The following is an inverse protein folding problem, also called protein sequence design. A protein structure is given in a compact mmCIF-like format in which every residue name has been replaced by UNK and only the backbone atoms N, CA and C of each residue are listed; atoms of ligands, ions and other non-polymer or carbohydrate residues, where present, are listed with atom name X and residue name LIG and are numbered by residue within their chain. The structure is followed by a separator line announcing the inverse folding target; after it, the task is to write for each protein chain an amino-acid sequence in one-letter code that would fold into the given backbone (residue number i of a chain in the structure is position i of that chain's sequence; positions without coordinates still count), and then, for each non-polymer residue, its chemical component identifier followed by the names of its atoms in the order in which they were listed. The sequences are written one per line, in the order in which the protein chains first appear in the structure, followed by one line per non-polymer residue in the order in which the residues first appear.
data_IF_382571221727
#
_entry.id   IF_382571221727
#
_cell.length_a   1.000
_cell.length_b   1.000
_cell.length_c   1.000
_cell.angle_alpha   90.00
_cell.angle_beta   90.00
_cell.angle_gamma   90.00
#
_symmetry.space_group_name_H-M   'P 1'
#
loop_
_entity.id
_entity.type
_entity.pdbx_description
1 polymer ?
#
# COMPACT_ATOMS: atom_id res chain seq x y z
N UNK A 1 -28.35 57.65 -25.38
CA UNK A 1 -27.08 57.51 -25.20
C UNK A 1 -27.16 56.01 -24.48
N UNK A 2 -26.49 55.23 -25.24
CA UNK A 2 -24.81 55.12 -25.49
C UNK A 2 -24.74 53.96 -24.43
N UNK A 3 -23.89 52.77 -24.93
CA UNK A 3 -23.44 52.37 -25.89
C UNK A 3 -22.56 50.66 -25.27
N UNK A 4 -22.67 50.04 -26.19
CA UNK A 4 -22.33 48.88 -26.31
C UNK A 4 -20.71 48.53 -25.71
N UNK A 5 -20.34 47.40 -25.34
CA UNK A 5 -18.91 46.72 -25.60
C UNK A 5 -18.66 45.18 -25.42
N UNK A 6 -18.60 44.50 -26.27
CA UNK A 6 -18.20 42.90 -26.31
C UNK A 6 -16.69 42.75 -25.87
N UNK A 7 -15.97 41.87 -25.19
CA UNK A 7 -14.53 41.50 -25.20
C UNK A 7 -14.76 39.90 -25.35
N UNK A 8 -14.43 39.29 -26.24
CA UNK A 8 -13.68 38.01 -26.77
C UNK A 8 -12.33 37.87 -25.69
N UNK A 9 -12.35 36.26 -25.42
CA UNK A 9 -10.80 36.05 -24.57
C UNK A 9 -9.37 35.97 -25.57
N UNK A 10 -8.38 36.27 -24.71
CA UNK A 10 -7.31 36.16 -25.34
C UNK A 10 -6.75 35.22 -24.96
N UNK A 11 -5.81 34.34 -26.01
CA UNK A 11 -4.93 33.63 -25.58
C UNK A 11 -3.62 33.37 -25.21
N UNK A 12 -3.53 32.79 -24.08
CA UNK A 12 -2.60 31.77 -23.09
C UNK A 12 -1.26 31.35 -24.09
N UNK A 13 -0.55 32.12 -23.97
CA UNK A 13 0.79 31.71 -24.73
C UNK A 13 1.72 31.11 -23.87
N UNK A 14 2.00 29.45 -24.69
CA UNK A 14 2.63 28.57 -23.44
C UNK A 14 4.50 29.61 -23.41
N UNK A 15 4.90 29.21 -22.81
CA UNK A 15 6.64 29.68 -22.31
C UNK A 15 7.36 28.76 -23.41
N UNK A 16 8.37 29.33 -23.67
CA UNK A 16 9.29 28.70 -24.34
C UNK A 16 10.09 27.69 -23.62
N UNK A 17 10.92 26.52 -23.74
CA UNK A 17 11.13 25.52 -22.86
C UNK A 17 12.93 26.12 -23.45
N UNK A 18 14.12 27.02 -22.21
CA UNK A 18 15.22 26.67 -23.22
C UNK A 18 15.77 25.24 -22.51
N UNK A 19 16.23 24.92 -24.26
CA UNK A 19 17.30 23.54 -23.68
C UNK A 19 18.68 23.68 -22.41
N UNK A 20 18.40 23.53 -21.46
CA UNK A 20 19.83 23.16 -20.67
C UNK A 20 20.34 21.80 -20.81
N UNK A 21 21.38 21.42 -22.09
CA UNK A 21 22.14 20.57 -21.86
C UNK A 21 22.85 19.77 -21.06
N UNK A 22 22.26 18.83 -20.24
CA UNK A 22 23.01 18.24 -18.58
C UNK A 22 23.92 16.93 -19.56
N UNK A 23 25.15 16.43 -19.50
CA UNK A 23 25.76 15.51 -19.85
C UNK A 23 25.91 14.26 -19.20
N UNK A 24 25.67 13.03 -19.57
CA UNK A 24 25.21 12.40 -19.20
C UNK A 24 26.82 11.49 -18.14
N UNK A 25 26.82 11.65 -16.97
CA UNK A 25 27.55 10.26 -15.77
C UNK A 25 27.42 9.20 -16.25
N UNK A 26 28.74 8.74 -16.57
CA UNK A 26 28.71 7.35 -16.85
C UNK A 26 28.21 5.89 -16.09
N UNK A 27 28.02 4.99 -16.68
CA UNK A 27 26.76 4.06 -15.11
C UNK A 27 28.42 3.35 -14.72
N UNK A 28 27.88 3.52 -13.36
CA UNK A 28 28.69 2.74 -12.18
C UNK A 28 27.88 1.49 -11.96
N UNK A 29 29.04 0.29 -12.11
CA UNK A 29 28.73 -0.74 -11.97
C UNK A 29 27.87 -1.42 -10.53
N UNK A 30 26.67 -2.21 -10.18
CA UNK A 30 26.67 -2.33 -9.16
C UNK A 30 26.81 -4.04 -9.69
N UNK A 31 27.36 -4.33 -8.59
CA UNK A 31 27.83 -6.20 -8.44
C UNK A 31 26.94 -6.53 -7.17
N UNK A 32 25.61 -7.45 -8.24
CA UNK A 32 24.68 -8.29 -7.29
C UNK A 32 25.37 -9.17 -6.68
N UNK A 33 25.06 -9.04 -5.20
CA UNK A 33 25.48 -10.49 -4.50
C UNK A 33 24.21 -10.88 -4.77
N UNK A 34 24.30 -12.51 -4.26
CA UNK A 34 23.33 -13.38 -4.35
C UNK A 34 22.46 -13.56 -3.21
N UNK A 35 21.35 -13.75 -2.91
CA UNK A 35 20.85 -13.73 -2.09
C UNK A 35 19.41 -15.08 -2.67
N UNK A 36 19.53 -15.97 -2.05
CA UNK A 36 18.50 -17.36 -2.85
C UNK A 36 17.44 -16.37 -2.54
N UNK A 37 16.67 -16.51 -3.41
CA UNK A 37 15.55 -16.49 -3.58
C UNK A 37 14.98 -17.69 -4.62
N UNK A 38 14.64 -19.02 -4.15
CA UNK A 38 14.00 -20.10 -4.79
C UNK A 38 13.03 -20.17 -5.86
N UNK A 39 13.11 -20.12 -7.03
CA UNK A 39 12.60 -20.12 -8.22
C UNK A 39 11.76 -21.24 -8.32
N UNK A 40 10.67 -21.79 -8.14
CA UNK A 40 9.63 -22.83 -8.58
C UNK A 40 9.33 -22.86 -9.62
N UNK A 41 9.89 -23.58 -10.89
CA UNK A 41 9.57 -23.65 -12.08
C UNK A 41 9.36 -25.51 -11.80
N UNK A 42 8.39 -25.69 -12.03
CA UNK A 42 7.40 -26.60 -11.95
C UNK A 42 7.99 -28.18 -13.07
N UNK A 43 8.27 -29.10 -12.03
CA UNK A 43 8.18 -30.91 -12.71
C UNK A 43 8.44 -31.43 -11.57
N UNK A 44 7.49 -32.62 -11.67
CA UNK A 44 7.13 -33.64 -10.28
C UNK A 44 8.28 -34.63 -10.15
N UNK A 45 9.02 -34.47 -8.97
CA UNK A 45 9.92 -35.86 -8.02
C UNK A 45 9.67 -36.12 -6.66
N UNK A 46 9.65 -37.16 -6.25
CA UNK A 46 8.95 -37.61 -5.19
C UNK A 46 10.03 -37.13 -4.06
N UNK A 47 9.00 -36.83 -2.98
CA UNK A 47 10.07 -36.68 -1.34
C UNK A 47 10.33 -37.81 -1.25
N UNK A 48 11.83 -38.25 -0.15
CA UNK A 48 12.10 -39.07 0.93
C UNK A 48 11.99 -38.58 1.90
N UNK A 49 11.60 -39.28 3.10
CA UNK A 49 11.34 -38.97 4.33
C UNK A 49 13.00 -39.45 5.48
N UNK A 50 12.90 -38.50 5.80
CA UNK A 50 14.13 -38.31 7.22
C UNK A 50 14.25 -37.43 8.32
N UNK A 51 13.51 -37.86 9.35
CA UNK A 51 13.57 -38.61 11.14
C UNK A 51 14.44 -37.27 11.56
N UNK A 52 13.59 -37.51 13.27
CA UNK A 52 13.88 -36.71 13.98
C UNK A 52 15.39 -37.02 14.70
N UNK A 53 15.83 -35.94 15.60
CA UNK A 53 16.67 -35.96 16.46
C UNK A 53 16.42 -34.59 17.05
N UNK A 54 16.31 -35.34 18.41
CA UNK A 54 16.55 -34.48 19.83
C UNK A 54 17.15 -33.19 20.50
N UNK A 55 16.69 -32.47 21.47
CA UNK A 55 17.18 -31.01 21.76
C UNK A 55 18.19 -31.12 22.90
N UNK A 56 18.96 -30.52 22.56
CA UNK A 56 20.39 -30.40 23.78
C UNK A 56 19.95 -29.35 25.19
N UNK A 57 20.02 -29.73 26.14
CA UNK A 57 19.61 -29.35 27.64
C UNK A 57 20.79 -28.29 27.74
N UNK A 58 19.72 -26.82 28.92
CA UNK A 58 19.79 -26.01 29.12
C UNK A 58 21.46 -25.55 30.15
N UNK A 59 22.02 -24.59 30.10
CA UNK A 59 23.35 -24.19 30.93
C UNK A 59 22.61 -22.65 31.45
N UNK A 60 22.69 -22.72 33.12
CA UNK A 60 22.23 -21.60 33.78
C UNK A 60 23.56 -20.26 34.38
N UNK A 61 22.66 -19.41 33.40
CA UNK A 61 23.88 -18.15 33.92
C UNK A 61 22.73 -17.09 34.78
N UNK A 62 23.18 -16.81 36.18
CA UNK A 62 22.68 -15.72 37.09
C UNK A 62 23.19 -14.65 36.95
N UNK A 63 21.47 -14.01 36.53
CA UNK A 63 21.67 -12.34 36.14
C UNK A 63 20.72 -11.49 37.86
N UNK A 64 21.51 -11.20 38.14
CA UNK A 64 21.52 -10.35 39.53
C UNK A 64 20.08 -9.23 38.70
N UNK A 65 19.27 -9.79 39.49
CA UNK A 65 17.81 -8.59 39.74
C UNK A 65 17.66 -7.21 40.11
N UNK A 66 18.25 -6.29 39.39
CA UNK A 66 17.71 -5.08 39.23
C UNK A 66 16.26 -4.60 38.83
N UNK A 67 15.39 -4.67 40.32
CA UNK A 67 14.07 -4.53 39.93
C UNK A 67 13.61 -3.05 39.58
N UNK A 68 13.63 -2.73 38.14
CA UNK A 68 12.88 -1.72 38.11
C UNK A 68 11.42 -2.53 37.77
N UNK A 69 10.35 -1.93 38.37
CA UNK A 69 8.88 -2.43 38.30
C UNK A 69 8.38 -1.84 36.77
N UNK A 70 8.36 -2.45 35.88
CA UNK A 70 7.39 -2.01 34.83
C UNK A 70 6.30 -2.12 35.04
N UNK A 71 4.98 -1.04 34.91
CA UNK A 71 4.04 -0.74 35.23
C UNK A 71 3.25 -2.31 34.43
N UNK A 72 2.65 -2.68 34.61
CA UNK A 72 1.83 -3.94 34.33
C UNK A 72 1.22 -3.15 32.35
N UNK A 73 1.10 -3.90 31.48
CA UNK A 73 1.28 -3.02 30.04
C UNK A 73 -0.64 -2.05 30.51
N UNK A 74 -0.15 -1.00 29.69
CA UNK A 74 -2.14 -0.35 29.45
C UNK A 74 -2.78 -1.35 28.71
N UNK A 75 -3.81 -2.29 29.28
CA UNK A 75 -4.81 -2.85 29.10
C UNK A 75 -5.70 -1.91 27.83
N UNK A 76 -6.32 -0.74 28.87
CA UNK A 76 -7.06 -0.02 28.33
C UNK A 76 -6.67 1.32 27.97
N UNK A 77 -6.53 1.66 26.53
CA UNK A 77 -6.76 2.98 26.41
C UNK A 77 -7.19 4.34 27.32
N UNK A 78 -8.52 4.21 27.57
CA UNK A 78 -9.02 4.61 28.23
C UNK A 78 -8.50 5.09 29.37
N UNK A 79 -7.76 4.73 30.07
CA UNK A 79 -7.23 4.84 31.02
C UNK A 79 -6.11 5.47 31.42
N UNK A 80 -5.20 5.59 30.48
CA UNK A 80 -4.17 6.84 30.37
C UNK A 80 -4.34 8.10 30.57
N UNK A 81 -3.80 8.39 31.58
CA UNK A 81 -3.83 9.81 32.53
C UNK A 81 -3.77 11.04 31.56
N UNK A 82 -4.64 12.03 31.51
CA UNK A 82 -5.31 12.91 30.47
C UNK A 82 -3.77 13.80 30.24
N UNK A 83 -2.98 14.11 30.87
CA UNK A 83 -2.01 14.68 30.95
C UNK A 83 -0.96 14.18 29.71
N UNK A 84 -0.45 12.79 29.84
CA UNK A 84 0.04 12.01 28.91
C UNK A 84 -0.51 12.07 27.71
N UNK A 85 -1.91 11.98 27.54
CA UNK A 85 -3.21 11.84 26.53
C UNK A 85 -2.59 12.89 25.94
N UNK A 86 -2.54 13.85 26.02
CA UNK A 86 -2.29 15.44 25.32
C UNK A 86 -0.92 15.43 24.83
N UNK A 87 -0.20 14.97 25.66
CA UNK A 87 1.45 14.94 25.00
C UNK A 87 1.46 13.75 23.97
N UNK A 88 1.01 12.60 23.89
CA UNK A 88 1.00 11.63 22.97
C UNK A 88 0.28 12.20 21.53
N UNK A 89 -1.11 13.48 21.49
CA UNK A 89 -1.55 13.36 20.83
C UNK A 89 -0.80 14.66 20.02
N UNK A 90 -0.51 15.58 20.61
CA UNK A 90 0.64 16.66 20.13
C UNK A 90 1.80 15.87 19.37
N UNK A 91 2.57 14.91 19.78
CA UNK A 91 3.83 14.41 19.33
C UNK A 91 3.33 13.55 17.90
N UNK A 92 1.97 12.58 18.09
CA UNK A 92 1.66 12.24 17.19
C UNK A 92 1.26 13.27 15.93
N UNK A 93 0.80 14.42 16.09
CA UNK A 93 0.54 15.30 15.51
C UNK A 93 2.09 16.07 14.50
N UNK A 94 2.51 16.30 15.23
CA UNK A 94 3.68 16.83 14.95
C UNK A 94 4.47 15.84 14.11
N UNK A 95 4.37 14.38 14.34
CA UNK A 95 5.22 13.38 13.76
C UNK A 95 4.59 13.39 12.29
N UNK A 96 3.42 13.08 12.35
CA UNK A 96 2.24 13.52 10.94
C UNK A 96 2.80 14.21 10.23
N UNK A 97 3.11 15.44 10.40
CA UNK A 97 3.38 16.65 9.99
C UNK A 97 5.01 16.62 9.50
N UNK A 98 5.52 16.18 9.96
CA UNK A 98 6.91 16.03 9.48
C UNK A 98 6.87 14.81 8.88
N UNK A 99 6.29 14.00 8.70
CA UNK A 99 7.15 12.96 7.76
C UNK A 99 5.42 12.56 6.80
N UNK A 100 5.01 13.47 6.51
CA UNK A 100 3.68 13.39 5.20
C UNK A 100 2.85 12.21 5.60
N UNK A 101 2.29 11.97 6.75
CA UNK A 101 1.14 11.11 6.99
C UNK A 101 0.04 12.10 6.76
N UNK A 102 -0.23 13.07 6.21
CA UNK A 102 -1.05 13.74 5.41
C UNK A 102 -2.48 13.24 4.43
N UNK A 103 -3.76 14.04 4.54
CA UNK A 103 -4.36 14.14 3.39
C UNK A 103 -4.72 15.52 2.91
N UNK A 104 -5.58 15.38 1.90
CA UNK A 104 -6.50 16.81 1.90
C UNK A 104 -7.22 17.03 2.49
N UNK A 105 -7.60 17.93 3.42
CA UNK A 105 -9.02 18.61 4.27
C UNK A 105 -10.28 18.69 3.70
N UNK A 106 -10.95 18.21 3.84
CA UNK A 106 -12.59 18.12 2.97
C UNK A 106 -13.30 19.42 2.77
N UNK A 107 -12.58 20.29 3.78
CA UNK A 107 -13.41 21.67 4.10
C UNK A 107 -12.59 22.64 3.09
N UNK A 108 -11.01 22.18 2.38
CA UNK A 108 -10.97 23.01 1.75
C UNK A 108 -10.54 22.48 0.27
N UNK A 109 -11.45 23.15 -0.70
CA UNK A 109 -12.08 22.79 -1.57
C UNK A 109 -11.04 22.55 -2.96
N UNK A 110 -9.44 23.08 -2.23
CA UNK A 110 -8.12 23.20 -3.21
C UNK A 110 -7.71 21.72 -3.27
N UNK A 111 -7.77 20.99 -1.94
CA UNK A 111 -6.60 20.32 -1.14
C UNK A 111 -6.56 18.60 -2.12
N UNK A 112 -7.76 18.54 -2.92
CA UNK A 112 -7.98 17.44 -3.67
C UNK A 112 -7.32 17.19 -5.36
N UNK A 113 -7.04 19.09 -5.31
CA UNK A 113 -6.56 19.36 -6.56
C UNK A 113 -5.32 20.03 -7.07
N UNK A 114 -4.83 20.42 -5.75
CA UNK A 114 -2.96 21.03 -5.51
C UNK A 114 -2.70 20.61 -4.52
N UNK A 115 -1.57 19.84 -4.67
CA UNK A 115 -0.42 19.14 -4.09
C UNK A 115 -0.04 20.66 -2.82
N UNK A 116 -0.02 20.01 -1.75
CA UNK A 116 0.44 20.86 -0.80
C UNK A 116 0.27 22.20 -0.08
N UNK A 117 -1.48 22.30 -0.68
CA UNK A 117 -2.46 23.19 -0.12
C UNK A 117 -3.83 22.60 0.80
N UNK A 118 -3.53 23.01 1.55
CA UNK A 118 -4.93 22.81 2.43
C UNK A 118 -4.67 20.96 3.31
N UNK A 119 -4.03 21.05 3.65
CA UNK A 119 -2.70 19.42 3.90
C UNK A 119 -3.96 20.05 5.75
N UNK A 120 -3.88 18.55 6.07
CA UNK A 120 -4.40 18.02 7.27
C UNK A 120 -3.94 16.52 7.57
N UNK A 121 -3.53 16.31 8.61
CA UNK A 121 -2.66 15.03 9.37
C UNK A 121 -3.84 13.93 8.52
N UNK A 122 -3.85 12.57 8.43
CA UNK A 122 -4.31 11.53 7.92
C UNK A 122 -5.10 11.01 9.41
N UNK A 123 -6.49 10.63 9.03
CA UNK A 123 -7.42 10.68 10.70
C UNK A 123 -6.52 9.20 10.94
N UNK A 124 -6.49 9.04 12.39
CA UNK A 124 -5.70 7.66 13.15
C UNK A 124 -5.86 7.18 14.36
N UNK A 125 -5.85 6.31 14.63
CA UNK A 125 -5.44 5.67 16.39
C UNK A 125 -4.36 6.49 16.99
N UNK A 126 -4.48 6.78 18.03
CA UNK A 126 -3.30 7.33 18.40
C UNK A 126 -1.99 6.22 18.70
N UNK A 127 -2.64 4.99 19.48
CA UNK A 127 -2.39 4.01 19.32
C UNK A 127 -2.41 2.56 18.77
N UNK A 128 -1.58 1.70 18.80
CA UNK A 128 -2.14 0.46 17.91
C UNK A 128 -2.98 -0.60 18.48
N UNK A 129 -3.70 -0.97 17.93
CA UNK A 129 -5.00 -1.75 18.67
C UNK A 129 -4.05 -3.24 18.72
N UNK A 130 -4.73 -4.08 19.58
CA UNK A 130 -4.20 -5.14 19.98
C UNK A 130 -5.02 -6.50 19.15
N UNK A 131 -3.87 -7.23 18.73
CA UNK A 131 -4.37 -8.24 17.16
C UNK A 131 -3.44 -9.57 17.99
N UNK A 132 -3.98 -10.92 18.14
CA UNK A 132 -3.65 -12.25 17.77
C UNK A 132 -2.70 -12.20 17.01
N UNK A 133 -1.35 -12.87 17.36
CA UNK A 133 -0.46 -12.68 16.18
C UNK A 133 -0.57 -14.53 15.56
N UNK A 134 -1.12 -15.60 16.03
CA UNK A 134 -1.82 -16.32 15.52
C UNK A 134 -2.32 -16.01 14.20
N UNK A 135 -3.30 -15.13 14.48
CA UNK A 135 -4.56 -14.82 13.52
C UNK A 135 -3.63 -13.69 12.48
N UNK A 136 -2.36 -13.04 12.68
CA UNK A 136 -2.04 -12.39 11.94
C UNK A 136 -0.89 -13.06 10.43
N UNK A 137 -0.81 -13.62 11.13
CA UNK A 137 0.38 -14.88 10.94
C UNK A 137 -0.69 -15.92 9.74
N UNK A 138 -1.86 -15.91 10.47
CA UNK A 138 -2.85 -16.57 9.15
C UNK A 138 -3.07 -16.09 7.72
N UNK A 139 -3.47 -15.01 8.34
CA UNK A 139 -3.89 -13.77 7.30
C UNK A 139 -2.18 -13.43 6.17
N UNK A 140 -1.00 -13.88 6.55
CA UNK A 140 0.25 -13.59 5.86
C UNK A 140 0.33 -14.43 5.22
N UNK A 141 -0.26 -15.69 5.72
CA UNK A 141 0.43 -16.87 4.83
C UNK A 141 -0.97 -17.32 3.82
N UNK A 142 -2.46 -16.59 4.00
CA UNK A 142 -3.20 -16.39 3.08
C UNK A 142 -3.00 -15.67 1.99
N UNK A 143 -2.30 -14.72 1.98
CA UNK A 143 -1.88 -13.77 0.93
C UNK A 143 -1.45 -14.24 -0.43
N UNK A 144 -0.43 -15.05 -0.55
CA UNK A 144 0.34 -15.82 -2.03
C UNK A 144 -1.18 -16.69 -2.44
N UNK A 145 -1.83 -17.33 -1.68
CA UNK A 145 -2.77 -17.85 -1.76
C UNK A 145 -3.76 -17.26 -2.43
N UNK A 146 -4.45 -16.74 -2.20
CA UNK A 146 -5.19 -15.51 -2.84
C UNK A 146 -4.75 -14.77 -3.69
N UNK A 147 -3.59 -14.72 -3.98
CA UNK A 147 -2.82 -13.89 -5.14
C UNK A 147 -3.44 -15.31 -6.45
N UNK A 148 -2.79 -16.07 -6.14
CA UNK A 148 -2.79 -17.23 -7.44
C UNK A 148 -4.37 -17.47 -7.19
N UNK A 149 -5.05 -17.48 -6.68
CA UNK A 149 -6.53 -17.46 -6.74
C UNK A 149 -6.90 -17.21 -7.73
N UNK A 150 -6.78 -15.48 -7.35
CA UNK A 150 -7.31 -14.45 -8.06
C UNK A 150 -6.74 -14.75 -9.61
N UNK A 151 -5.23 -15.11 -10.22
CA UNK A 151 -4.83 -15.12 -11.61
C UNK A 151 -5.41 -16.24 -12.00
N UNK A 152 -5.81 -17.29 -11.41
CA UNK A 152 -6.29 -18.22 -12.01
C UNK A 152 -7.96 -18.19 -12.52
N UNK A 153 -8.71 -17.50 -11.32
CA UNK A 153 -9.95 -17.16 -11.43
C UNK A 153 -10.01 -16.20 -12.80
N UNK A 154 -9.15 -15.22 -12.69
CA UNK A 154 -9.33 -14.28 -13.82
C UNK A 154 -8.91 -14.90 -15.24
N UNK A 155 -8.52 -15.60 -15.42
CA UNK A 155 -8.19 -16.46 -16.59
C UNK A 155 -9.30 -17.98 -17.32
N UNK A 156 -10.24 -17.91 -15.99
CA UNK A 156 -11.60 -18.03 -16.56
C UNK A 156 -12.78 -17.40 -17.04
N UNK A 157 -12.30 -16.70 -18.37
CA UNK A 157 -13.11 -15.61 -18.59
C UNK A 157 -14.72 -16.47 -18.55
N UNK A 158 -14.87 -17.60 -18.92
CA UNK A 158 -16.76 -18.09 -18.82
C UNK A 158 -17.55 -18.20 -17.65
N UNK A 159 -16.43 -18.62 -16.38
CA UNK A 159 -16.81 -18.67 -15.15
C UNK A 159 -17.02 -16.83 -14.86
N UNK A 160 -16.34 -16.08 -15.01
CA UNK A 160 -16.68 -14.78 -14.64
C UNK A 160 -18.06 -14.01 -15.66
N UNK A 161 -18.59 -14.55 -16.58
CA UNK A 161 -19.39 -14.02 -17.41
C UNK A 161 -20.39 -14.64 -17.17
N UNK A 162 -21.01 -15.44 -17.11
CA UNK A 162 -21.57 -16.55 -16.17
C UNK A 162 -21.89 -16.42 -14.87
N UNK A 163 -21.03 -16.31 -13.98
CA UNK A 163 -21.06 -15.51 -12.71
C UNK A 163 -21.94 -14.66 -12.32
N UNK A 164 -21.90 -13.87 -12.70
CA UNK A 164 -21.63 -12.24 -13.57
C UNK A 164 -23.23 -11.75 -14.44
N UNK A 165 -23.45 -12.86 -14.89
CA UNK A 165 -24.86 -12.50 -15.70
C UNK A 165 -25.97 -12.02 -15.37
N UNK A 166 -26.22 -12.29 -13.91
CA UNK A 166 -27.70 -11.39 -13.24
C UNK A 166 -27.18 -10.86 -13.56
N UNK A 167 -26.15 -10.30 -12.28
CA UNK A 167 -25.58 -8.63 -12.15
C UNK A 167 -25.88 -8.00 -13.14
N UNK A 168 -25.36 -7.91 -14.21
CA UNK A 168 -25.20 -7.83 -16.10
C UNK A 168 -26.34 -6.79 -16.15
N UNK A 169 -27.30 -7.61 -16.11
CA UNK A 169 -28.60 -6.99 -16.27
C UNK A 169 -29.43 -6.20 -15.01
N UNK A 170 -29.08 -5.77 -13.98
CA UNK A 170 -29.44 -4.76 -12.67
C UNK A 170 -28.47 -4.22 -12.33
N UNK A 171 -27.24 -3.97 -12.56
CA UNK A 171 -25.94 -3.00 -12.39
C UNK A 171 -25.05 -2.49 -14.04
N UNK A 172 -26.13 -0.99 -14.37
CA UNK A 172 -25.09 -0.73 -15.53
C UNK A 172 -23.64 -0.57 -15.33
N UNK A 173 -23.37 -0.40 -14.27
CA UNK A 173 -21.75 -0.39 -14.02
C UNK A 173 -21.00 -1.32 -14.26
N UNK A 174 -20.96 -2.64 -13.54
CA UNK A 174 -20.46 -3.84 -13.78
C UNK A 174 -20.80 -4.36 -15.37
N UNK A 175 -22.35 -3.98 -16.04
CA UNK A 175 -22.73 -4.56 -17.33
C UNK A 175 -21.59 -3.80 -18.33
N UNK A 176 -21.11 -2.39 -18.30
CA UNK A 176 -19.91 -2.08 -18.80
C UNK A 176 -18.39 -2.70 -18.97
N UNK A 177 -18.47 -3.10 -17.45
CA UNK A 177 -17.32 -3.76 -17.42
C UNK A 177 -16.99 -5.62 -17.96
N UNK A 178 -18.39 -6.11 -18.26
CA UNK A 178 -18.43 -7.14 -18.85
C UNK A 178 -18.44 -6.92 -20.31
N UNK A 179 -18.94 -5.76 -20.60
CA UNK A 179 -18.92 -5.81 -22.19
C UNK A 179 -17.45 -5.57 -22.55
N UNK A 180 -16.35 -4.45 -22.18
CA UNK A 180 -14.74 -4.36 -21.87
C UNK A 180 -14.37 -6.26 -22.21
N UNK A 181 -14.58 -6.49 -21.18
CA UNK A 181 -14.20 -8.05 -20.94
C UNK A 181 -14.71 -9.07 -22.04
N UNK A 182 -15.56 -9.02 -22.34
CA UNK A 182 -16.41 -9.75 -23.29
C UNK A 182 -15.71 -9.50 -24.93
N UNK A 183 -15.28 -7.88 -24.87
CA UNK A 183 -14.79 -7.51 -26.35
C UNK A 183 -13.06 -8.23 -26.16
N UNK A 184 -12.34 -8.26 -25.28
CA UNK A 184 -11.09 -8.72 -25.10
C UNK A 184 -11.10 -10.52 -25.26
N UNK A 185 -12.03 -10.95 -24.69
CA UNK A 185 -12.54 -12.58 -25.22
C UNK A 185 -12.12 -12.56 -26.27
N UNK A 186 -13.01 -11.67 -27.38
CA UNK A 186 -13.29 -11.60 -28.67
C UNK A 186 -11.71 -11.62 -29.69
N UNK A 187 -11.05 -10.56 -29.12
CA UNK A 187 -10.12 -10.12 -29.52
C UNK A 187 -8.87 -11.22 -29.57
N UNK A 188 -8.68 -12.20 -28.75
CA UNK A 188 -8.04 -13.46 -28.53
C UNK A 188 -6.32 -12.88 -28.47
N UNK A 189 -6.42 -11.79 -27.45
CA UNK A 189 -5.10 -11.28 -27.13
C UNK A 189 -4.37 -12.50 -25.91
N UNK A 190 -3.28 -12.74 -26.25
CA UNK A 190 -2.85 -13.38 -24.74
C UNK A 190 -2.16 -12.27 -24.05
N UNK A 191 -2.19 -12.16 -22.66
CA UNK A 191 -1.41 -11.59 -21.82
C UNK A 191 -0.31 -12.65 -20.92
N UNK A 192 0.36 -12.64 -21.47
CA UNK A 192 1.44 -13.56 -20.62
C UNK A 192 2.37 -12.70 -19.73
N UNK A 193 2.02 -11.22 -19.19
CA UNK A 193 2.48 -10.42 -18.01
C UNK A 193 1.42 -9.71 -17.27
N UNK A 194 1.63 -10.14 -15.84
CA UNK A 194 -0.25 -9.81 -15.37
C UNK A 194 0.58 -9.63 -13.89
N UNK A 195 0.21 -8.56 -13.39
CA UNK A 195 0.36 -7.69 -12.28
C UNK A 195 -1.16 -7.77 -11.34
N UNK A 196 -1.08 -8.51 -10.32
CA UNK A 196 -1.70 -7.83 -9.20
C UNK A 196 -1.59 -7.21 -7.55
N UNK A 197 -1.83 -6.22 -7.59
CA UNK A 197 -2.14 -4.93 -6.28
C UNK A 197 -2.94 -5.37 -5.65
N UNK A 198 -2.93 -6.43 -4.63
CA UNK A 198 -4.31 -6.79 -4.19
C UNK A 198 -4.58 -6.27 -2.56
N UNK A 199 -5.65 -6.14 -1.86
CA UNK A 199 -5.63 -6.01 -0.69
C UNK A 199 -6.73 -7.29 -0.08
N UNK A 200 -6.80 -8.25 1.01
CA UNK A 200 -7.34 -8.83 1.63
C UNK A 200 -7.76 -8.20 3.04
N UNK A 201 -9.05 -7.81 3.15
CA UNK A 201 -9.66 -7.21 4.55
C UNK A 201 -10.49 -8.38 5.06
N UNK A 202 -9.82 -8.07 6.36
CA UNK A 202 -10.17 -9.61 7.81
C UNK A 202 -10.70 -8.69 8.73
N UNK A 203 -11.98 -9.65 9.55
CA UNK A 203 -12.35 -9.47 10.80
C UNK A 203 -11.94 -10.50 12.12
N UNK A 204 -11.55 -10.45 12.76
CA UNK A 204 -11.43 -11.11 14.18
C UNK A 204 -13.40 -11.22 14.85
N UNK A 205 -13.71 -12.27 14.32
CA UNK A 205 -15.05 -12.38 14.99
C UNK A 205 -14.88 -12.93 16.71
N UNK A 206 -15.69 -12.17 17.28
CA UNK A 206 -14.84 -12.51 19.39
C UNK A 206 -15.41 -13.78 19.55
N UNK A 207 -16.87 -14.56 18.82
CA UNK A 207 -17.09 -15.76 19.47
C UNK A 207 -16.63 -17.13 19.26
N UNK A 208 -16.25 -16.77 18.26
CA UNK A 208 -15.50 -17.90 17.14
C UNK A 208 -14.08 -18.11 17.69
N UNK A 209 -13.57 -16.87 17.86
CA UNK A 209 -12.29 -16.53 17.22
C UNK A 209 -11.33 -16.85 16.05
N UNK A 210 -12.89 -16.59 14.71
CA UNK A 210 -11.77 -17.30 13.82
C UNK A 210 -11.51 -15.69 12.98
N UNK A 211 -10.35 -15.69 12.23
CA UNK A 211 -10.26 -14.96 11.13
C UNK A 211 -11.34 -14.59 10.11
N UNK A 212 -11.88 -13.83 9.59
CA UNK A 212 -12.86 -14.05 8.49
C UNK A 212 -12.69 -12.93 7.47
N UNK A 213 -12.61 -13.64 6.25
CA UNK A 213 -12.22 -12.24 5.28
C UNK A 213 -13.70 -11.73 4.82
N UNK A 214 -13.38 -10.61 4.93
CA UNK A 214 -14.64 -9.52 4.60
C UNK A 214 -14.61 -9.04 3.09
N UNK A 215 -13.48 -8.96 2.38
CA UNK A 215 -12.99 -8.94 0.97
C UNK A 215 -12.10 -8.75 0.48
N UNK A 216 -12.24 -9.08 -0.87
CA UNK A 216 -10.76 -9.15 -1.63
C UNK A 216 -10.39 -7.88 -2.98
N UNK A 217 -9.85 -6.81 -2.46
CA UNK A 217 -9.78 -5.45 -3.22
C UNK A 217 -8.64 -6.37 -4.16
N UNK A 218 -9.34 -6.06 -5.63
CA UNK A 218 -8.36 -6.53 -6.90
C UNK A 218 -8.05 -5.51 -7.76
N UNK A 219 -8.92 -3.94 -7.20
CA UNK A 219 -8.31 -2.83 -8.27
C UNK A 219 -8.08 -1.93 -7.23
N UNK A 220 -7.03 -1.01 -6.96
CA UNK A 220 -7.12 0.34 -6.56
C UNK A 220 -7.29 0.39 -4.97
N UNK A 221 -6.04 -0.56 -4.14
CA UNK A 221 -6.07 -1.02 -3.21
C UNK A 221 -5.44 0.62 -2.41
N UNK A 222 -6.05 1.75 -1.98
CA UNK A 222 -5.44 2.28 -1.38
C UNK A 222 -4.75 2.30 0.14
N UNK A 223 -3.85 3.05 0.89
CA UNK A 223 -2.85 2.99 1.95
C UNK A 223 -1.81 2.42 1.99
N UNK A 224 -1.62 1.85 0.72
CA UNK A 224 -0.04 1.19 0.87
C UNK A 224 1.41 2.02 1.31
N UNK A 225 1.06 3.29 0.86
CA UNK A 225 1.97 4.42 1.39
C UNK A 225 1.57 5.00 3.40
N UNK A 226 0.55 5.43 3.00
CA UNK A 226 0.19 6.13 4.50
C UNK A 226 -0.25 4.66 5.45
N UNK A 227 -0.37 3.57 5.08
CA UNK A 227 0.08 2.40 6.35
C UNK A 227 1.52 2.31 7.08
N UNK A 228 2.49 2.48 5.89
CA UNK A 228 3.59 2.01 6.22
C UNK A 228 3.87 3.25 7.29
N UNK A 229 3.25 4.58 6.71
CA UNK A 229 3.92 5.59 8.18
C UNK A 229 2.86 5.67 9.49
N UNK A 230 1.81 4.85 9.45
CA UNK A 230 1.22 4.85 10.83
C UNK A 230 2.10 3.40 11.44
N UNK A 231 2.47 2.51 10.85
CA UNK A 231 3.20 1.50 11.70
C UNK A 231 4.33 2.16 12.38
N UNK A 232 5.06 2.95 11.59
CA UNK A 232 6.24 3.92 11.95
C UNK A 232 5.73 4.97 13.34
N UNK A 233 4.72 5.71 12.80
CA UNK A 233 4.30 6.41 13.91
C UNK A 233 4.09 5.66 15.48
N UNK A 234 3.31 4.86 15.48
CA UNK A 234 3.00 3.89 16.90
C UNK A 234 4.39 3.19 16.63
N UNK A 235 5.09 2.68 16.25
CA UNK A 235 6.59 2.26 16.65
C UNK A 235 7.03 3.51 17.71
N UNK A 236 7.31 4.87 16.73
CA UNK A 236 8.04 6.16 17.45
C UNK A 236 7.44 6.23 18.86
N UNK A 237 5.97 6.74 18.71
CA UNK A 237 5.13 6.74 20.46
C UNK A 237 5.59 5.98 20.92
N UNK A 238 5.62 4.34 21.18
CA UNK A 238 5.86 3.35 21.97
C UNK A 238 7.21 3.47 22.55
N UNK A 239 8.30 4.06 21.51
CA UNK A 239 9.52 3.71 21.89
C UNK A 239 9.73 5.41 22.32
N UNK A 240 8.87 6.17 22.54
CA UNK A 240 9.60 7.53 23.06
C UNK A 240 8.40 7.19 24.58
N UNK A 241 7.30 6.86 24.67
CA UNK A 241 6.41 6.62 26.11
C UNK A 241 6.62 5.07 26.18
N UNK A 242 7.70 4.50 26.27
CA UNK A 242 8.00 2.88 26.36
C UNK A 242 8.02 2.68 28.14
N UNK A 243 8.01 3.79 28.97
CA UNK A 243 7.66 3.16 30.54
C UNK A 243 6.26 3.85 30.84
N UNK A 244 5.81 5.08 30.31
CA UNK A 244 4.59 5.35 30.98
C UNK A 244 3.73 3.96 30.23
N UNK A 245 3.80 3.70 29.32
CA UNK A 245 2.86 3.01 28.05
C UNK A 245 2.90 1.21 28.59
N UNK A 246 4.03 0.81 28.79
CA UNK A 246 4.29 -0.71 29.45
C UNK A 246 4.22 -1.04 28.18
N UNK A 247 3.90 -1.04 26.66
CA UNK A 247 4.09 -1.44 25.26
C UNK A 247 5.27 -1.48 24.92
N UNK A 248 5.78 -2.62 24.10
CA UNK A 248 6.69 -2.97 23.31
C UNK A 248 6.73 -2.70 22.08
N UNK A 249 7.53 -1.42 21.26
CA UNK A 249 7.10 -1.19 19.86
C UNK A 249 7.87 -2.14 18.81
N UNK A 250 8.35 -3.08 19.43
CA UNK A 250 8.52 -4.68 18.23
C UNK A 250 7.73 -5.26 18.31
N UNK A 251 6.50 -5.31 19.10
CA UNK A 251 5.02 -5.82 18.76
C UNK A 251 4.28 -5.10 17.83
N UNK A 252 4.48 -4.17 16.95
CA UNK A 252 4.21 -3.31 15.99
C UNK A 252 5.17 -4.08 15.05
N UNK A 253 4.24 -4.63 13.71
CA UNK A 253 5.01 -5.19 12.65
C UNK A 253 5.51 -4.19 11.41
N UNK A 254 6.85 -4.56 11.13
CA UNK A 254 7.27 -3.37 10.12
C UNK A 254 6.63 -3.61 8.61
N UNK A 255 6.08 -2.61 8.32
CA UNK A 255 5.05 -2.63 7.26
C UNK A 255 5.65 -1.90 6.04
N UNK A 256 6.03 -2.81 4.72
CA UNK A 256 6.75 -2.92 3.51
C UNK A 256 6.00 -2.23 2.55
N UNK A 257 4.82 -2.20 2.63
CA UNK A 257 3.99 -2.10 1.66
C UNK A 257 4.01 -1.44 0.31
N UNK A 258 4.69 -0.30 1.09
CA UNK A 258 5.05 1.00 -0.70
C UNK A 258 5.92 0.60 -1.19
N UNK A 259 6.98 -0.03 -0.60
CA UNK A 259 8.85 -0.28 -0.94
C UNK A 259 8.06 -1.88 -2.13
N UNK A 260 7.66 -2.65 -1.57
CA UNK A 260 6.79 -3.68 -1.59
C UNK A 260 6.18 -3.54 -3.03
N UNK A 261 5.29 -2.64 -3.42
CA UNK A 261 4.41 -2.21 -4.57
C UNK A 261 5.39 -1.58 -5.26
N UNK A 262 6.01 -0.98 -5.27
CA UNK A 262 7.19 -0.11 -6.31
C UNK A 262 8.04 -0.93 -6.93
N UNK A 263 8.22 -2.50 -6.20
CA UNK A 263 9.50 -3.13 -6.64
C UNK A 263 8.81 -3.89 -7.47
N UNK A 264 7.54 -4.53 -7.38
CA UNK A 264 6.60 -5.39 -8.33
C UNK A 264 6.24 -4.40 -9.06
N UNK A 265 5.46 -3.23 -9.31
CA UNK A 265 5.46 -2.32 -10.43
C UNK A 265 6.63 -2.16 -11.20
N UNK A 266 8.09 -1.82 -10.40
CA UNK A 266 9.59 -2.29 -11.16
C UNK A 266 10.02 -3.13 -11.99
N UNK A 267 9.10 -4.42 -11.79
CA UNK A 267 9.29 -5.99 -12.11
C UNK A 267 8.79 -5.75 -13.34
N UNK A 268 7.71 -5.89 -13.45
CA UNK A 268 6.72 -5.73 -13.94
C UNK A 268 6.91 -4.86 -15.95
N UNK A 269 7.33 -3.71 -15.57
CA UNK A 269 7.73 -2.94 -15.93
C UNK A 269 9.01 -3.56 -16.75
N UNK A 270 9.93 -4.02 -16.24
CA UNK A 270 11.49 -4.30 -16.70
C UNK A 270 10.88 -5.73 -17.57
N UNK A 271 10.24 -6.52 -16.86
CA UNK A 271 9.43 -7.54 -18.18
C UNK A 271 8.52 -7.24 -19.45
N UNK A 272 7.87 -6.05 -19.39
CA UNK A 272 7.63 -5.51 -20.65
C UNK A 272 8.79 -5.22 -21.75
N UNK A 273 9.69 -5.26 -21.02
CA UNK A 273 11.18 -4.59 -21.94
C UNK A 273 11.19 -3.98 -23.24
N UNK A 274 10.48 -2.34 -22.92
CA UNK A 274 10.93 -1.52 -23.26
C UNK A 274 11.48 0.02 -22.39
N UNK A 275 12.56 0.37 -22.44
CA UNK A 275 13.14 1.35 -21.67
C UNK A 275 12.71 2.87 -21.81
N UNK A 276 11.86 3.34 -23.04
CA UNK A 276 11.14 4.39 -23.41
C UNK A 276 9.62 4.25 -22.80
N UNK A 277 9.24 2.60 -22.35
CA UNK A 277 7.90 2.88 -21.68
C UNK A 277 7.88 3.69 -20.61
N UNK A 278 6.79 4.03 -20.04
CA UNK A 278 6.02 4.75 -18.97
C UNK A 278 5.61 3.82 -18.05
N UNK A 279 5.07 4.42 -17.08
CA UNK A 279 3.84 3.89 -15.87
C UNK A 279 3.31 4.84 -15.82
N UNK A 280 1.61 4.39 -16.14
CA UNK A 280 0.52 5.14 -16.54
C UNK A 280 -0.30 4.74 -15.29
N UNK A 281 -0.67 6.07 -14.43
CA UNK A 281 -1.33 6.17 -12.98
C UNK A 281 -2.80 6.68 -13.16
N UNK A 282 -3.73 6.11 -13.58
CA UNK A 282 -4.88 6.30 -13.72
C UNK A 282 -5.51 6.91 -12.26
N UNK A 283 -6.06 8.42 -12.10
CA UNK A 283 -6.82 8.84 -10.77
C UNK A 283 -8.08 9.36 -10.77
N UNK A 284 -8.31 9.80 -10.03
CA UNK A 284 -9.61 10.50 -9.74
C UNK A 284 -9.17 11.82 -10.08
N UNK A 285 -10.36 12.55 -10.61
CA UNK A 285 -10.35 14.45 -10.40
C UNK A 285 -11.01 14.36 -9.07
N UNK A 286 -10.40 15.33 -8.70
CA UNK A 286 -10.38 15.83 -6.79
C UNK A 286 -9.91 14.69 -5.58
N UNK A 287 -9.02 14.26 -5.83
CA UNK A 287 -8.20 13.33 -5.16
C UNK A 287 -7.42 13.95 -3.77
N UNK A 288 -8.39 13.63 -2.80
CA UNK A 288 -7.81 14.02 -1.21
C UNK A 288 -6.69 13.12 -0.76
N UNK A 289 -6.39 11.53 -1.48
CA UNK A 289 -5.43 10.69 -0.91
C UNK A 289 -4.55 10.59 -1.93
N UNK A 290 -4.20 11.83 -2.33
CA UNK A 290 -3.09 11.97 -3.51
C UNK A 290 -1.70 11.68 -2.89
N UNK A 291 -1.45 11.93 -1.87
CA UNK A 291 -0.27 11.72 -0.85
C UNK A 291 -0.26 10.31 -0.78
N UNK A 292 -1.08 9.24 -0.73
CA UNK A 292 -0.38 7.99 -0.67
C UNK A 292 -0.08 7.59 -1.97
N UNK A 293 -0.64 8.13 -3.11
CA UNK A 293 -0.07 7.98 -4.35
C UNK A 293 1.22 7.70 -4.96
N UNK A 294 1.60 9.55 -4.28
CA UNK A 294 2.58 10.16 -4.03
C UNK A 294 3.67 9.50 -3.34
N UNK A 295 3.38 8.62 -2.43
CA UNK A 295 4.55 8.43 -1.60
C UNK A 295 4.92 6.55 -2.37
N UNK A 296 4.10 6.41 -3.11
CA UNK A 296 4.43 5.10 -4.00
C UNK A 296 4.73 5.49 -5.30
N UNK A 297 4.70 6.35 -6.06
CA UNK A 297 5.17 6.78 -7.12
C UNK A 297 6.82 7.73 -6.92
N UNK A 298 7.00 8.38 -5.68
CA UNK A 298 8.19 8.63 -5.24
C UNK A 298 9.14 7.31 -5.13
N UNK A 299 8.75 6.41 -3.98
CA UNK A 299 9.68 5.67 -3.64
C UNK A 299 9.75 4.84 -4.96
N UNK A 300 8.82 4.21 -6.05
CA UNK A 300 9.14 3.81 -7.42
C UNK A 300 10.74 4.55 -8.01
N UNK A 301 10.38 5.90 -8.03
CA UNK A 301 10.97 7.01 -8.97
C UNK A 301 12.86 6.98 -7.83
N UNK A 302 12.74 6.95 -7.45
CA UNK A 302 13.71 7.09 -6.17
C UNK A 302 14.32 5.68 -6.08
N UNK A 303 13.59 4.70 -5.35
CA UNK A 303 14.64 3.51 -5.68
C UNK A 303 15.25 2.71 -7.08
N UNK A 304 14.27 2.98 -8.57
CA UNK A 304 14.11 1.93 -9.36
C UNK A 304 14.49 3.14 -10.69
N UNK A 305 15.49 2.78 -11.85
CA UNK A 305 15.41 3.66 -12.85
C UNK A 305 14.47 4.06 -13.78
N UNK A 306 13.20 4.51 -13.11
CA UNK A 306 12.03 5.08 -13.83
C UNK A 306 12.42 7.17 -14.31
N UNK A 307 12.25 7.43 -15.26
CA UNK A 307 12.23 8.45 -15.53
C UNK A 307 11.05 9.06 -15.78
N UNK A 308 10.20 8.58 -16.15
CA UNK A 308 8.88 8.88 -16.43
C UNK A 308 7.70 8.40 -15.62
N UNK A 309 6.66 8.73 -15.14
CA UNK A 309 5.43 8.59 -14.66
C UNK A 309 4.17 9.35 -15.00
N UNK A 310 3.34 8.94 -15.75
CA UNK A 310 2.02 9.98 -16.11
C UNK A 310 1.22 9.58 -15.34
N UNK A 311 0.48 11.03 -14.97
CA UNK A 311 -1.20 11.04 -14.14
C UNK A 311 -1.74 11.34 -15.37
N UNK A 312 -3.07 10.51 -15.29
CA UNK A 312 -4.31 10.58 -16.49
C UNK A 312 -5.67 10.65 -15.53
N UNK A 313 -5.96 12.19 -15.47
CA UNK A 313 -7.38 12.02 -14.29
C UNK A 313 -8.88 11.44 -15.54
N UNK A 314 -9.17 10.58 -14.81
CA UNK A 314 -10.04 9.74 -15.35
C UNK A 314 -11.81 10.19 -15.01
N UNK A 315 -12.50 10.88 -15.56
CA UNK A 315 -13.80 11.20 -15.12
C UNK A 315 -14.28 9.66 -15.49
N UNK A 316 -14.08 8.52 -14.07
CA UNK A 316 -14.82 7.63 -14.66
C UNK A 316 -16.39 8.03 -13.90
N UNK A 317 -17.21 7.88 -14.73
CA UNK A 317 -18.74 8.54 -15.33
C UNK A 317 -19.67 7.50 -14.46
#
# INVERSE_FOLDING_TARGET
MGAACSSSPLPLSLPNHHSSTLHPKSPSNFIISPSTLTYYSHFPKSLPKSSMNSPPKCSSITTNSSTNSLKTPISDPHSIDSELVQKLVHDALVWSSLHGLVVGDRNVERSGLVPGVGMVHAPIALLPNSFPEAQWNQACELAPVFNELVDRVSLDGKFLQDTLSRTKKVDAFTSRLLDIHSRMLQSGKKEDIRLGLHRSDYMLDEKTNLLLQIELNTISCSFSGLSCLVSELHRSLLSHYTKPLGLDSEKVPINASTSKFAEVLAKAWAEYSNPSAVVLVVVQPGERNMYDQHWLTATLKEKYPFDLIIYIFLFLI
#
